data_IF_679808172639
#
_entry.id   IF_679808172639
#
_cell.length_a   1.000
_cell.length_b   1.000
_cell.length_c   1.000
_cell.angle_alpha   90.00
_cell.angle_beta   90.00
_cell.angle_gamma   90.00
#
_symmetry.space_group_name_H-M   'P 1'
#
loop_
_entity.id
_entity.type
_entity.pdbx_description
1 polymer ?
#
# COMPACT_ATOMS: atom_id res chain seq x y z
N UNK A 1 24.50 -30.72 -60.23
CA UNK A 1 25.66 -30.93 -59.40
C UNK A 1 25.49 -29.96 -57.94
N UNK A 2 25.10 -30.41 -56.99
CA UNK A 2 25.23 -29.61 -55.40
C UNK A 2 27.07 -29.38 -54.85
N UNK A 3 27.04 -28.22 -54.77
CA UNK A 3 27.85 -27.70 -54.16
C UNK A 3 27.55 -28.42 -53.04
N UNK A 4 28.43 -28.96 -52.41
CA UNK A 4 28.72 -28.95 -50.95
C UNK A 4 30.20 -28.42 -50.30
N UNK A 5 29.54 -27.28 -49.75
CA UNK A 5 30.38 -26.56 -48.62
C UNK A 5 31.16 -27.36 -47.71
N UNK A 6 32.27 -27.66 -47.55
CA UNK A 6 33.22 -28.46 -47.09
C UNK A 6 33.93 -27.17 -45.86
N UNK A 7 33.12 -27.44 -44.49
CA UNK A 7 33.50 -27.62 -43.78
C UNK A 7 34.61 -28.03 -42.99
N UNK A 8 35.98 -27.44 -43.31
CA UNK A 8 37.08 -28.13 -42.92
C UNK A 8 37.21 -27.92 -41.49
N UNK A 9 36.96 -28.59 -40.69
CA UNK A 9 37.48 -29.13 -39.12
C UNK A 9 38.58 -28.98 -38.53
N UNK A 10 39.60 -27.96 -38.69
CA UNK A 10 40.96 -28.41 -38.30
C UNK A 10 40.78 -28.00 -36.80
N UNK A 11 41.46 -28.67 -36.60
CA UNK A 11 42.16 -28.45 -34.66
C UNK A 11 42.50 -27.14 -34.10
N UNK A 12 41.98 -26.77 -33.37
CA UNK A 12 42.46 -25.69 -32.16
C UNK A 12 43.72 -25.27 -32.23
N UNK A 13 44.73 -24.76 -32.55
CA UNK A 13 46.15 -24.88 -32.33
C UNK A 13 45.89 -24.11 -30.94
N UNK A 14 47.31 -24.98 -30.59
CA UNK A 14 48.11 -24.86 -28.65
C UNK A 14 48.20 -23.49 -28.46
N UNK A 15 48.43 -22.38 -29.08
CA UNK A 15 48.71 -21.11 -28.94
C UNK A 15 48.44 -19.93 -30.32
N UNK A 16 48.31 -18.54 -29.85
CA UNK A 16 47.71 -18.04 -31.08
C UNK A 16 48.39 -16.52 -30.69
N UNK A 17 49.47 -16.39 -31.88
CA UNK A 17 50.68 -15.22 -31.85
C UNK A 17 49.93 -13.92 -31.85
N UNK A 18 48.85 -13.44 -32.59
CA UNK A 18 48.29 -12.39 -32.69
C UNK A 18 46.96 -12.25 -31.59
N UNK A 19 46.35 -13.10 -30.72
CA UNK A 19 44.70 -13.63 -30.22
C UNK A 19 45.44 -13.13 -28.78
N UNK A 20 45.72 -12.14 -28.24
CA UNK A 20 45.58 -11.90 -26.94
C UNK A 20 47.03 -10.95 -26.72
N UNK A 21 47.74 -10.48 -27.61
CA UNK A 21 48.59 -10.14 -27.61
C UNK A 21 48.30 -7.95 -27.52
N UNK A 22 46.92 -8.02 -27.65
CA UNK A 22 46.39 -6.58 -28.03
C UNK A 22 46.11 -6.14 -26.31
N UNK A 23 46.39 -5.00 -26.35
CA UNK A 23 45.71 -4.72 -24.81
C UNK A 23 44.67 -5.10 -24.29
N UNK A 24 44.50 -5.36 -23.47
CA UNK A 24 42.73 -5.86 -22.69
C UNK A 24 41.95 -4.23 -22.11
N UNK A 25 41.12 -5.03 -22.73
CA UNK A 25 40.04 -3.77 -22.73
C UNK A 25 39.63 -3.49 -20.75
N UNK A 26 39.20 -2.14 -20.41
CA UNK A 26 39.57 -1.93 -19.38
C UNK A 26 38.38 -2.28 -18.49
N UNK A 27 37.98 -2.87 -17.57
CA UNK A 27 36.88 -3.48 -16.77
C UNK A 27 36.14 -1.49 -16.16
N UNK A 28 35.07 -1.55 -16.41
CA UNK A 28 33.77 -0.53 -15.93
C UNK A 28 34.10 -0.27 -14.29
N UNK A 29 34.59 1.07 -13.56
CA UNK A 29 34.24 1.35 -12.63
C UNK A 29 33.13 1.64 -12.18
N UNK A 30 32.21 1.90 -12.91
CA UNK A 30 30.61 2.93 -12.40
C UNK A 30 29.61 2.02 -13.41
N UNK A 31 28.14 2.46 -13.00
CA UNK A 31 27.67 2.37 -13.56
C UNK A 31 26.47 3.71 -14.04
N UNK A 32 25.58 3.14 -14.99
CA UNK A 32 24.50 4.29 -15.63
C UNK A 32 25.15 5.23 -16.47
N UNK A 33 25.04 6.26 -16.61
CA UNK A 33 25.16 7.35 -17.44
C UNK A 33 26.61 7.52 -17.61
N UNK A 34 27.38 7.25 -18.94
CA UNK A 34 28.64 7.53 -18.93
C UNK A 34 29.59 6.24 -17.99
N UNK A 35 28.98 5.16 -17.73
CA UNK A 35 29.80 4.38 -16.45
C UNK A 35 30.78 4.86 -15.40
N UNK A 36 29.84 6.25 -15.22
CA UNK A 36 30.64 6.78 -13.97
C UNK A 36 29.58 7.07 -12.61
N UNK A 37 28.48 6.16 -12.31
CA UNK A 37 27.81 6.51 -11.38
C UNK A 37 28.16 5.69 -10.49
N UNK A 38 28.09 5.62 -8.92
CA UNK A 38 28.43 5.06 -7.72
C UNK A 38 27.22 4.22 -7.63
N UNK A 39 27.35 2.77 -6.89
CA UNK A 39 25.96 2.28 -6.15
C UNK A 39 26.35 2.96 -5.00
N UNK A 40 25.03 3.35 -4.72
CA UNK A 40 24.75 3.79 -3.19
C UNK A 40 22.80 4.57 -2.82
N UNK A 41 22.47 4.15 -2.02
CA UNK A 41 21.40 4.64 -1.54
C UNK A 41 20.77 6.18 -2.50
N UNK A 42 19.62 5.93 -2.92
CA UNK A 42 18.85 7.16 -4.04
C UNK A 42 18.10 7.74 -3.24
N UNK A 43 17.29 8.83 -3.82
CA UNK A 43 15.82 9.09 -3.71
C UNK A 43 15.10 8.78 -3.80
N UNK A 44 15.26 7.37 -5.07
CA UNK A 44 14.15 6.63 -5.54
C UNK A 44 14.34 5.40 -4.55
N UNK A 45 15.38 5.12 -3.18
CA UNK A 45 15.10 3.99 -2.60
C UNK A 45 13.99 4.27 -1.23
N UNK A 46 12.96 2.98 -1.52
CA UNK A 46 11.78 3.10 -0.85
C UNK A 46 11.76 3.14 1.11
N UNK A 47 11.28 3.46 1.80
CA UNK A 47 11.01 3.67 3.61
C UNK A 47 9.73 2.83 3.95
N UNK A 48 9.87 2.33 4.12
CA UNK A 48 8.96 0.57 4.50
C UNK A 48 8.47 0.69 5.95
N UNK A 49 9.36 1.72 6.70
CA UNK A 49 8.98 2.40 8.28
C UNK A 49 8.01 3.12 8.61
N UNK A 50 7.26 3.71 7.43
CA UNK A 50 7.02 5.00 8.00
C UNK A 50 4.80 4.82 7.77
N UNK A 51 4.57 3.52 7.86
CA UNK A 51 2.89 3.13 7.90
C UNK A 51 3.21 2.29 7.03
N UNK A 52 1.58 1.89 6.37
CA UNK A 52 1.00 0.81 5.72
C UNK A 52 1.97 0.84 4.18
N UNK A 53 2.03 2.06 3.58
CA UNK A 53 2.03 2.18 2.11
C UNK A 53 4.23 2.51 2.10
N UNK A 54 4.91 1.88 1.47
CA UNK A 54 6.49 2.02 0.89
C UNK A 54 6.21 3.80 0.62
N UNK A 55 7.24 4.02 0.84
CA UNK A 55 7.25 6.28 0.76
C UNK A 55 8.43 6.29 0.02
N UNK A 56 8.68 6.48 -1.04
CA UNK A 56 7.62 7.31 -2.26
C UNK A 56 6.84 5.97 -2.48
N UNK A 57 5.33 5.84 -2.81
CA UNK A 57 4.71 4.84 -3.32
C UNK A 57 5.36 4.97 -5.08
N UNK A 58 5.52 3.29 -4.87
CA UNK A 58 5.54 2.70 -6.49
C UNK A 58 4.45 3.27 -7.64
N UNK A 59 4.79 3.00 -8.49
CA UNK A 59 3.78 2.81 -9.42
C UNK A 59 2.88 1.12 -9.29
N UNK A 60 1.20 1.56 -8.92
CA UNK A 60 0.44 0.17 -8.72
C UNK A 60 -0.52 0.66 -10.04
N UNK A 61 -0.73 -0.02 -10.53
CA UNK A 61 -2.47 -0.30 -11.49
C UNK A 61 -3.20 -0.94 -10.59
N UNK A 62 -4.80 -0.33 -11.29
CA UNK A 62 -5.61 -1.09 -10.38
C UNK A 62 -6.08 -2.03 -12.02
N UNK A 63 -6.95 -2.70 -12.02
CA UNK A 63 -7.53 -3.41 -13.49
C UNK A 63 -8.42 -3.99 -13.72
N UNK A 64 -9.53 -3.81 -14.57
CA UNK A 64 -10.59 -4.52 -14.18
C UNK A 64 -10.66 -6.14 -13.98
N UNK A 65 -9.62 -6.96 -14.48
CA UNK A 65 -9.65 -8.13 -13.82
C UNK A 65 -9.64 -8.39 -12.54
N UNK A 66 -8.92 -7.27 -11.65
CA UNK A 66 -8.49 -7.27 -10.22
C UNK A 66 -9.75 -6.63 -9.64
N UNK A 67 -10.52 -6.27 -10.05
CA UNK A 67 -12.08 -5.47 -9.73
C UNK A 67 -13.41 -7.19 -10.17
N UNK A 68 -13.15 -7.44 -10.75
CA UNK A 68 -13.62 -8.98 -11.33
C UNK A 68 -13.18 -10.36 -9.71
N UNK A 69 -11.98 -10.19 -9.83
CA UNK A 69 -11.27 -10.69 -8.28
C UNK A 69 -11.75 -10.45 -7.34
N UNK A 70 -11.62 -9.02 -6.98
CA UNK A 70 -12.26 -8.64 -5.70
C UNK A 70 -13.77 -8.89 -5.42
N UNK A 71 -14.33 -8.58 -6.64
CA UNK A 71 -15.99 -8.71 -6.52
C UNK A 71 -16.62 -10.44 -6.10
N UNK A 72 -15.55 -11.42 -6.64
CA UNK A 72 -15.86 -12.81 -6.56
C UNK A 72 -15.04 -13.28 -5.32
N UNK A 73 -14.22 -12.22 -4.45
CA UNK A 73 -14.08 -12.44 -3.37
C UNK A 73 -14.60 -12.14 -2.37
N UNK A 74 -15.35 -10.32 -2.33
CA UNK A 74 -16.47 -10.42 -1.35
C UNK A 74 -17.59 -11.01 -1.67
N UNK A 75 -17.49 -11.48 -2.67
CA UNK A 75 -19.41 -12.73 -2.74
C UNK A 75 -18.74 -13.72 -1.77
N UNK A 76 -17.58 -14.84 -1.82
CA UNK A 76 -16.98 -15.52 -1.13
C UNK A 76 -17.35 -15.62 0.40
N UNK A 77 -16.29 -14.20 0.74
CA UNK A 77 -16.53 -14.07 2.00
C UNK A 77 -17.78 -14.05 2.72
N UNK A 78 -19.11 -13.21 1.85
CA UNK A 78 -20.07 -12.97 2.66
C UNK A 78 -21.04 -14.13 2.80
N UNK A 79 -21.06 -15.05 1.42
CA UNK A 79 -21.39 -16.25 1.78
C UNK A 79 -20.75 -17.13 2.66
N UNK A 80 -19.74 -17.05 3.56
CA UNK A 80 -19.19 -18.07 4.04
C UNK A 80 -18.59 -19.38 3.72
N UNK A 81 -18.69 -19.13 1.93
CA UNK A 81 -18.00 -19.99 0.93
C UNK A 81 -16.51 -20.46 0.87
N UNK A 82 -15.88 -19.93 2.22
CA UNK A 82 -14.21 -20.40 2.12
C UNK A 82 -14.47 -21.84 3.22
N UNK A 83 -14.90 -22.90 2.34
CA UNK A 83 -14.68 -24.41 2.70
C UNK A 83 -13.72 -24.65 3.57
N UNK A 84 -13.75 -24.78 4.91
CA UNK A 84 -12.76 -25.34 5.50
C UNK A 84 -13.23 -26.36 6.22
N UNK A 85 -13.28 -27.60 5.58
CA UNK A 85 -13.43 -28.74 5.94
C UNK A 85 -12.21 -29.76 6.47
N UNK A 86 -11.94 -28.78 7.98
CA UNK A 86 -10.41 -29.43 8.16
C UNK A 86 -9.98 -28.50 9.53
N UNK A 87 -10.28 -29.71 10.71
CA UNK A 87 -9.63 -29.56 11.89
C UNK A 87 -9.29 -28.29 12.08
N UNK A 88 -9.79 -27.09 12.78
CA UNK A 88 -8.79 -26.60 14.17
C UNK A 88 -9.88 -26.68 15.06
N UNK A 89 -9.57 -27.53 15.74
CA UNK A 89 -10.27 -27.34 17.30
C UNK A 89 -9.83 -26.12 18.06
N UNK A 90 -9.40 -25.00 18.06
CA UNK A 90 -9.07 -23.94 18.97
C UNK A 90 -9.13 -22.56 18.71
N UNK A 91 -10.36 -22.36 17.84
CA UNK A 91 -10.79 -20.90 17.41
C UNK A 91 -12.23 -20.59 18.03
N UNK A 92 -12.47 -20.63 19.55
CA UNK A 92 -13.57 -19.99 20.31
C UNK A 92 -12.97 -18.47 20.43
N UNK A 93 -13.50 -17.48 19.20
CA UNK A 93 -13.05 -16.30 18.70
C UNK A 93 -14.29 -15.75 17.63
N UNK A 94 -15.69 -15.36 18.03
CA UNK A 94 -16.25 -14.79 17.85
C UNK A 94 -17.24 -14.95 16.22
N UNK A 95 -17.24 -16.26 15.91
CA UNK A 95 -17.68 -16.66 14.97
C UNK A 95 -19.04 -16.04 14.83
N UNK A 96 -19.58 -14.86 14.34
CA UNK A 96 -21.24 -14.66 14.35
C UNK A 96 -21.58 -16.86 13.51
N UNK A 97 -23.10 -16.73 13.60
CA UNK A 97 -23.29 -18.19 14.23
C UNK A 97 -23.79 -18.76 12.43
N UNK A 98 -23.57 -18.12 11.39
CA UNK A 98 -23.37 -18.31 10.30
C UNK A 98 -22.44 -18.36 9.36
N UNK A 99 -21.23 -19.13 9.78
CA UNK A 99 -19.74 -19.32 9.32
C UNK A 99 -19.36 -18.15 7.60
N UNK A 100 -19.86 -16.70 8.64
CA UNK A 100 -19.94 -15.68 7.64
C UNK A 100 -18.34 -14.96 8.27
N UNK A 101 -17.14 -14.74 7.54
CA UNK A 101 -16.06 -13.95 7.90
C UNK A 101 -15.95 -12.44 7.66
N UNK A 102 -16.35 -11.52 8.95
CA UNK A 102 -16.17 -10.11 8.76
C UNK A 102 -15.41 -9.47 9.07
N UNK A 103 -14.09 -10.49 9.83
CA UNK A 103 -13.11 -9.52 10.21
C UNK A 103 -12.47 -8.66 9.08
N UNK A 104 -11.94 -9.27 7.93
CA UNK A 104 -11.43 -8.12 6.29
C UNK A 104 -12.31 -7.00 6.36
N UNK A 105 -13.82 -6.98 6.06
CA UNK A 105 -14.34 -6.14 5.85
C UNK A 105 -14.13 -4.90 7.18
N UNK A 106 -14.18 -5.78 8.50
CA UNK A 106 -14.12 -4.64 9.35
C UNK A 106 -12.64 -3.73 8.82
N UNK A 107 -11.30 -4.36 8.76
CA UNK A 107 -10.22 -4.24 8.90
C UNK A 107 -10.42 -3.11 7.73
N UNK A 108 -10.76 -2.95 6.55
CA UNK A 108 -10.82 -2.88 5.54
C UNK A 108 -11.94 -1.11 5.69
N UNK A 109 -12.94 -1.22 6.52
CA UNK A 109 -13.77 -0.23 7.18
C UNK A 109 -12.81 0.53 8.18
N UNK A 110 -11.93 -0.06 9.01
CA UNK A 110 -11.38 0.79 9.92
C UNK A 110 -10.00 1.43 9.44
N UNK A 111 -9.42 1.10 8.18
CA UNK A 111 -8.70 1.75 7.47
C UNK A 111 -9.07 2.78 7.12
N UNK A 112 -10.38 2.78 6.15
CA UNK A 112 -11.13 3.70 5.64
C UNK A 112 -11.59 5.11 6.57
N UNK A 113 -11.73 4.25 7.52
CA UNK A 113 -12.09 5.25 8.69
C UNK A 113 -10.91 5.93 9.28
N UNK A 114 -9.51 5.96 9.62
CA UNK A 114 -8.64 6.41 9.97
C UNK A 114 -8.08 7.16 8.65
N UNK A 115 -8.14 6.39 7.47
CA UNK A 115 -7.23 7.75 6.30
C UNK A 115 -8.47 8.44 5.33
N UNK A 116 -9.46 8.54 5.90
CA UNK A 116 -10.74 9.18 4.92
C UNK A 116 -11.23 10.35 5.68
N UNK A 117 -10.73 10.82 6.56
CA UNK A 117 -11.36 12.07 7.40
C UNK A 117 -11.34 13.19 6.45
N UNK A 118 -11.94 14.56 6.77
CA UNK A 118 -11.54 15.59 5.87
C UNK A 118 -10.32 16.16 6.12
N UNK A 119 -9.60 16.80 5.58
CA UNK A 119 -8.57 17.75 6.12
C UNK A 119 -8.96 18.75 6.68
N UNK A 120 -8.02 19.38 7.39
CA UNK A 120 -8.20 20.82 8.28
C UNK A 120 -7.93 22.15 6.94
N UNK A 121 -8.62 22.88 6.95
CA UNK A 121 -8.28 23.95 6.09
C UNK A 121 -6.54 24.75 6.80
N UNK A 122 -5.50 25.12 5.80
CA UNK A 122 -4.41 25.44 6.43
C UNK A 122 -4.56 26.72 6.84
N UNK A 123 -3.77 27.56 7.76
CA UNK A 123 -3.11 29.12 7.93
C UNK A 123 -3.54 29.51 6.89
N UNK A 124 -3.28 31.00 7.14
CA UNK A 124 -2.78 31.51 6.17
C UNK A 124 -1.29 32.07 5.72
N UNK A 125 -0.58 31.77 5.15
CA UNK A 125 0.48 32.18 4.57
C UNK A 125 1.47 30.12 4.51
N UNK A 126 0.85 29.21 5.29
CA UNK A 126 1.31 27.74 5.19
C UNK A 126 1.22 27.77 3.43
N UNK A 127 1.80 27.18 3.07
CA UNK A 127 2.07 26.95 1.89
C UNK A 127 3.78 26.09 1.88
N UNK A 128 3.67 25.25 0.56
CA UNK A 128 4.58 24.20 0.62
C UNK A 128 5.94 25.11 -0.25
N UNK A 129 6.88 25.12 0.16
CA UNK A 129 7.99 25.85 -0.35
C UNK A 129 8.63 25.39 -1.67
N UNK A 130 8.63 26.39 -2.55
CA UNK A 130 9.45 26.07 -3.63
C UNK A 130 10.91 25.94 -3.72
N UNK A 131 11.10 25.78 -5.13
CA UNK A 131 12.86 25.82 -5.14
C UNK A 131 13.21 27.29 -5.55
N UNK A 132 14.13 27.27 -4.99
CA UNK A 132 14.80 28.94 -4.51
C UNK A 132 15.14 29.01 -6.14
N UNK A 133 15.00 30.44 -7.10
CA UNK A 133 15.69 30.59 -8.44
C UNK A 133 17.08 31.32 -7.85
N UNK A 134 17.72 31.07 -9.37
CA UNK A 134 18.88 31.41 -9.44
C UNK A 134 20.13 31.22 -8.54
N UNK A 135 19.56 29.72 -8.44
CA UNK A 135 20.35 28.98 -7.37
C UNK A 135 21.43 27.64 -8.79
N UNK A 136 20.74 27.48 -9.67
CA UNK A 136 20.97 26.61 -10.50
C UNK A 136 20.27 26.99 -11.79
N UNK A 137 20.60 26.58 -12.70
CA UNK A 137 20.19 26.86 -14.38
C UNK A 137 18.19 25.93 -14.51
N UNK A 138 17.78 26.49 -14.72
CA UNK A 138 16.36 25.41 -14.81
C UNK A 138 16.31 24.17 -15.28
N UNK A 139 17.43 23.60 -16.50
CA UNK A 139 17.43 22.39 -16.82
C UNK A 139 18.24 21.35 -15.52
N UNK A 140 18.60 21.96 -14.61
CA UNK A 140 19.27 21.15 -14.04
C UNK A 140 18.60 20.36 -12.88
N UNK A 141 19.38 19.73 -12.44
CA UNK A 141 18.53 17.94 -11.40
C UNK A 141 18.05 18.14 -10.39
N UNK A 142 18.64 19.58 -9.75
CA UNK A 142 18.84 20.34 -8.06
C UNK A 142 16.92 20.43 -8.42
N UNK A 143 16.11 20.56 -9.05
CA UNK A 143 14.55 21.34 -8.79
C UNK A 143 14.18 19.84 -8.21
N UNK A 144 14.47 19.01 -9.38
CA UNK A 144 13.53 17.48 -8.97
C UNK A 144 14.05 16.90 -7.91
N UNK A 145 15.21 16.81 -7.34
CA UNK A 145 15.92 16.24 -6.11
C UNK A 145 15.39 17.05 -5.02
N UNK A 146 14.98 18.17 -4.91
CA UNK A 146 14.51 19.07 -3.76
C UNK A 146 13.32 18.54 -3.45
N UNK A 147 12.34 18.57 -4.49
CA UNK A 147 10.72 17.94 -4.86
C UNK A 147 10.67 16.81 -3.95
N UNK A 148 11.75 16.37 -4.71
CA UNK A 148 11.64 14.35 -4.47
C UNK A 148 11.83 14.34 -2.89
N UNK A 149 13.08 15.18 -2.43
CA UNK A 149 13.29 15.30 -0.67
C UNK A 149 12.50 15.53 -0.01
N UNK A 150 11.78 16.79 -0.69
CA UNK A 150 10.83 17.37 0.65
C UNK A 150 9.30 16.59 1.05
N UNK A 151 9.01 15.74 -0.34
CA UNK A 151 7.66 14.76 -0.03
C UNK A 151 8.01 13.50 0.92
N UNK A 152 9.45 12.80 0.15
CA UNK A 152 10.07 11.67 1.30
C UNK A 152 9.99 12.03 2.70
N UNK A 153 10.76 12.88 3.37
CA UNK A 153 10.25 14.20 4.42
C UNK A 153 9.19 13.34 5.28
N UNK A 154 8.59 14.22 4.15
CA UNK A 154 6.83 14.51 4.76
C UNK A 154 6.15 13.34 4.14
N UNK A 155 6.21 12.17 4.70
CA UNK A 155 4.93 11.04 4.47
C UNK A 155 4.09 11.18 5.47
N UNK A 156 3.47 10.02 5.14
CA UNK A 156 1.79 10.16 5.44
C UNK A 156 1.67 10.58 6.98
N UNK A 157 2.75 9.64 7.69
CA UNK A 157 2.85 9.55 9.24
C UNK A 157 3.09 11.01 9.56
N UNK A 158 3.43 12.11 8.76
CA UNK A 158 3.55 12.97 9.34
C UNK A 158 2.76 14.57 9.03
N UNK A 159 1.64 14.06 8.25
CA UNK A 159 0.63 14.83 7.56
C UNK A 159 -0.38 15.64 8.91
N UNK A 160 -0.27 16.53 9.51
CA UNK A 160 -0.84 17.09 10.61
C UNK A 160 -2.07 17.44 10.01
N UNK A 161 -1.93 17.81 9.04
CA UNK A 161 -3.53 18.42 8.52
C UNK A 161 -4.20 17.31 8.59
N UNK A 162 -3.99 16.46 8.45
CA UNK A 162 -5.46 15.34 8.06
C UNK A 162 -5.45 14.36 9.79
N UNK A 163 -7.01 14.85 10.42
CA UNK A 163 -7.05 14.32 11.78
C UNK A 163 -6.85 12.86 11.86
N UNK A 164 -6.79 12.02 12.49
CA UNK A 164 -6.02 11.19 12.91
C UNK A 164 -6.05 10.32 14.26
N UNK A 165 -6.06 8.99 14.53
CA UNK A 165 -5.96 8.51 15.45
C UNK A 165 -7.86 8.82 16.66
N UNK A 166 -7.15 7.60 17.90
CA UNK A 166 -8.56 8.25 18.61
C UNK A 166 -9.24 8.88 19.22
N UNK A 167 -8.48 10.35 19.14
CA UNK A 167 -9.00 11.55 19.36
C UNK A 167 -9.64 12.24 18.39
N UNK A 168 -9.60 11.79 17.50
CA UNK A 168 -10.44 12.43 15.81
C UNK A 168 -11.99 11.92 15.99
N UNK A 169 -12.91 13.01 16.21
CA UNK A 169 -14.34 12.60 15.87
C UNK A 169 -14.98 12.45 14.58
N UNK A 170 -15.49 11.24 14.28
CA UNK A 170 -15.86 10.70 13.10
C UNK A 170 -17.13 10.77 12.78
N UNK A 171 -17.73 11.52 12.77
CA UNK A 171 -19.61 12.08 12.89
C UNK A 171 -19.91 11.35 11.42
N UNK A 172 -19.24 11.02 10.13
CA UNK A 172 -19.44 10.64 8.88
C UNK A 172 -19.85 8.78 9.41
N UNK A 173 -19.12 8.32 9.92
CA UNK A 173 -18.44 6.87 10.07
C UNK A 173 -19.25 6.16 11.16
N UNK A 174 -19.80 4.73 11.36
CA UNK A 174 -19.78 3.92 12.31
C UNK A 174 -18.55 3.70 13.11
N UNK A 175 -18.67 3.99 14.34
CA UNK A 175 -17.85 3.84 15.48
C UNK A 175 -17.10 2.78 15.38
N UNK A 176 -18.18 1.25 15.72
CA UNK A 176 -17.68 -0.07 16.03
C UNK A 176 -18.20 -0.84 15.23
N UNK A 177 -17.98 -2.34 15.66
CA UNK A 177 -18.72 -3.14 14.45
C UNK A 177 -20.07 -3.82 14.74
N UNK A 178 -20.28 -3.12 16.24
CA UNK A 178 -22.08 -3.31 16.30
C UNK A 178 -22.94 -2.32 15.86
N UNK A 179 -22.49 -1.34 15.11
CA UNK A 179 -22.95 -0.57 14.32
C UNK A 179 -23.25 -0.73 12.70
N UNK A 180 -22.97 -1.92 12.10
CA UNK A 180 -23.00 -2.58 10.81
C UNK A 180 -24.05 -3.31 10.68
N UNK A 181 -24.55 -3.47 9.57
CA UNK A 181 -25.67 -4.08 9.40
C UNK A 181 -25.85 -5.25 9.72
N UNK A 182 -25.06 -6.61 9.51
CA UNK A 182 -24.84 -7.51 10.03
C UNK A 182 -24.91 -8.23 11.26
N UNK A 183 -24.85 -6.59 12.35
CA UNK A 183 -25.32 -6.90 13.98
C UNK A 183 -26.90 -6.92 14.00
N UNK A 184 -27.77 -6.44 12.84
CA UNK A 184 -29.35 -6.48 13.24
C UNK A 184 -29.86 -6.79 14.08
N UNK A 185 -29.71 -8.24 14.44
CA UNK A 185 -29.93 -9.34 15.22
C UNK A 185 -30.10 -8.88 16.72
N UNK A 186 -29.01 -8.53 17.12
CA UNK A 186 -28.44 -7.95 18.41
C UNK A 186 -29.26 -6.90 18.89
N UNK A 187 -29.27 -5.86 17.45
CA UNK A 187 -30.05 -4.75 17.52
C UNK A 187 -31.55 -4.47 18.10
N UNK A 188 -32.17 -5.69 17.07
CA UNK A 188 -33.57 -5.97 17.47
C UNK A 188 -33.61 -6.23 19.00
N UNK A 189 -33.31 -7.12 19.76
CA UNK A 189 -33.40 -7.72 21.08
C UNK A 189 -33.27 -6.42 22.47
N UNK A 190 -31.98 -5.85 21.62
CA UNK A 190 -31.88 -4.59 22.81
C UNK A 190 -32.99 -3.55 22.51
N UNK A 191 -33.43 -3.50 21.82
CA UNK A 191 -34.77 -2.67 21.93
C UNK A 191 -36.06 -3.09 22.40
N UNK A 192 -36.65 -4.29 22.47
CA UNK A 192 -37.07 -5.15 22.96
C UNK A 192 -36.80 -5.00 24.64
N UNK A 193 -35.92 -5.46 25.18
CA UNK A 193 -35.86 -5.50 25.98
C UNK A 193 -35.46 -3.86 27.19
N UNK A 194 -35.07 -2.60 26.03
CA UNK A 194 -35.31 -1.14 26.52
C UNK A 194 -36.38 -0.65 26.36
N UNK A 195 -37.57 -1.45 26.19
CA UNK A 195 -38.76 -0.91 25.52
C UNK A 195 -39.33 -1.46 26.89
N UNK A 196 -39.18 -2.39 27.89
CA UNK A 196 -39.30 -3.13 28.59
C UNK A 196 -39.32 -2.23 30.53
N UNK A 197 -38.18 -1.15 30.36
CA UNK A 197 -37.90 -0.63 31.64
C UNK A 197 -38.94 1.30 31.65
N UNK A 198 -40.26 0.70 31.50
CA UNK A 198 -40.61 2.18 31.98
C UNK A 198 -41.40 2.26 33.16
N UNK A 199 -40.77 2.95 34.26
CA UNK A 199 -40.64 2.97 35.41
C UNK A 199 -42.29 3.46 35.64
N UNK A 200 -43.37 2.81 36.38
CA UNK A 200 -44.47 3.09 36.81
C UNK A 200 -44.11 4.24 37.76
N UNK A 201 -44.03 5.17 37.65
CA UNK A 201 -44.41 6.46 38.68
C UNK A 201 -45.56 6.06 39.24
N UNK A 202 -45.47 5.96 40.72
CA UNK A 202 -47.14 5.65 41.53
C UNK A 202 -47.45 6.75 41.57
N UNK A 203 -48.39 7.26 41.20
CA UNK A 203 -49.63 8.37 41.15
C UNK A 203 -50.12 8.27 42.99
N UNK A 204 -49.37 8.60 43.54
CA UNK A 204 -49.61 9.13 44.90
C UNK A 204 -51.65 9.39 44.97
N UNK A 205 -52.69 9.50 45.24
CA UNK A 205 -53.99 9.91 46.01
C UNK A 205 -53.27 10.97 47.18
#
# INVERSE_FOLDING_TARGET
MLRRSYRLSTATPEKFSILGTTHQKPKRSGFGRNNKMRSRPSDNTAWYDKGPVEWLPRPVRLTYGQLDEVRDWMMRETLGLNGNGGNSATSNRAGGADGVNYEEFYKIRELHREWSQHPLMPVLGDVEPKFPLNLFKQNHRAKRRFLIRWHKANSPGHWAWMPRGPTAVTPLHRTNPSQYPENWKQRVGASSAAAAEVPRQAVKS
#
